data_IF_674954828033
#
_entry.id   IF_674954828033
#
_cell.length_a   1.000
_cell.length_b   1.000
_cell.length_c   1.000
_cell.angle_alpha   90.00
_cell.angle_beta   90.00
_cell.angle_gamma   90.00
#
_symmetry.space_group_name_H-M   'P 1'
#
loop_
_entity.id
_entity.type
_entity.pdbx_description
1 polymer ?
#
# COMPACT_ATOMS: atom_id res chain seq x y z
N UNK A 1 -6.09 -10.22 -5.15
CA UNK A 1 -6.06 -9.16 -3.82
C UNK A 1 -7.69 -9.51 -3.47
N UNK A 2 -8.72 -9.97 -3.00
CA UNK A 2 -10.18 -9.82 -2.77
C UNK A 2 -10.90 -8.71 -2.58
N UNK A 3 -11.53 -8.19 -3.38
CA UNK A 3 -12.42 -6.79 -3.80
C UNK A 3 -12.45 -6.15 -2.21
N UNK A 4 -12.75 -6.59 -1.28
CA UNK A 4 -12.82 -6.33 -0.52
C UNK A 4 -12.01 -5.56 0.59
N UNK A 5 -10.70 -6.10 0.28
CA UNK A 5 -9.28 -5.66 0.74
C UNK A 5 -8.98 -4.51 -0.36
N UNK A 6 -9.64 -3.81 -1.16
CA UNK A 6 -9.06 -2.61 -2.13
C UNK A 6 -9.54 -1.50 -1.50
N UNK A 7 -8.97 -0.68 -2.28
CA UNK A 7 -9.65 1.33 -1.93
C UNK A 7 -10.44 1.29 -3.35
N UNK A 8 -11.31 1.09 -3.39
CA UNK A 8 -12.77 1.09 -4.26
C UNK A 8 -12.67 2.68 -4.97
N UNK A 9 -12.45 3.77 -3.61
CA UNK A 9 -13.68 4.97 -3.97
C UNK A 9 -12.45 6.40 -3.72
N UNK A 10 -12.11 7.12 -4.46
CA UNK A 10 -11.53 8.02 -4.66
C UNK A 10 -11.55 9.05 -3.68
N UNK A 11 -12.67 8.81 -2.49
CA UNK A 11 -12.96 9.58 -1.11
C UNK A 11 -11.92 8.81 -0.39
N UNK A 12 -12.30 7.77 -0.44
CA UNK A 12 -10.92 7.07 0.68
C UNK A 12 -9.80 7.48 0.52
N UNK A 13 -9.05 7.74 -0.55
CA UNK A 13 -7.88 8.31 -1.34
C UNK A 13 -7.45 9.46 -0.41
N UNK A 14 -8.91 10.43 -0.35
CA UNK A 14 -8.74 11.84 -0.09
C UNK A 14 -8.72 11.47 1.57
N UNK A 15 -9.63 10.89 2.02
CA UNK A 15 -9.08 10.34 3.51
C UNK A 15 -7.94 10.29 4.24
N UNK A 16 -7.39 9.28 3.62
CA UNK A 16 -6.01 8.89 4.23
C UNK A 16 -5.29 10.17 3.46
N UNK A 17 -5.15 10.70 2.74
CA UNK A 17 -4.13 12.10 2.46
C UNK A 17 -4.43 13.25 3.52
N UNK A 18 -5.56 13.39 3.80
CA UNK A 18 -6.14 14.29 4.98
C UNK A 18 -5.57 14.26 6.40
N UNK A 19 -5.86 12.77 6.70
CA UNK A 19 -5.90 12.29 7.78
C UNK A 19 -4.91 11.10 8.42
N UNK A 20 -4.00 10.63 7.21
CA UNK A 20 -3.37 9.56 7.19
C UNK A 20 -1.94 10.07 8.00
N UNK A 21 -1.26 8.61 8.72
CA UNK A 21 0.22 8.76 8.57
C UNK A 21 0.87 8.48 7.58
N UNK A 22 2.06 8.73 7.09
CA UNK A 22 3.19 8.68 6.46
C UNK A 22 4.80 7.86 6.41
N UNK A 23 5.09 7.23 6.07
CA UNK A 23 6.17 6.40 5.97
C UNK A 23 6.90 6.52 4.94
N UNK A 24 8.12 6.65 5.09
CA UNK A 24 8.73 6.25 3.16
C UNK A 24 10.06 5.27 3.33
N UNK A 25 10.47 5.29 2.05
CA UNK A 25 11.87 4.49 1.85
C UNK A 25 12.10 5.10 0.75
N UNK A 26 13.61 5.02 0.16
CA UNK A 26 13.49 5.18 -1.50
C UNK A 26 12.59 4.46 -2.63
N UNK A 27 12.21 3.99 -2.29
CA UNK A 27 11.31 2.95 -3.21
C UNK A 27 9.69 3.23 -2.72
N UNK A 28 9.46 3.54 -2.04
CA UNK A 28 7.60 3.48 -1.69
C UNK A 28 7.72 4.66 -0.46
N UNK A 29 6.13 5.06 -0.72
CA UNK A 29 5.86 5.87 0.65
C UNK A 29 4.31 4.76 0.94
N UNK A 30 4.42 4.89 2.48
CA UNK A 30 2.92 4.25 3.03
C UNK A 30 2.30 5.22 3.24
N UNK A 31 1.25 5.11 3.11
CA UNK A 31 0.07 5.88 3.88
C UNK A 31 -1.15 4.97 4.64
N UNK A 32 -0.97 5.55 5.85
CA UNK A 32 -2.11 4.51 6.61
C UNK A 32 -2.61 5.19 7.44
N UNK A 33 -4.29 5.56 7.62
CA UNK A 33 -5.39 5.36 8.29
C UNK A 33 -6.17 4.42 9.34
N UNK A 34 -6.12 4.96 10.63
CA UNK A 34 -7.34 3.85 11.22
C UNK A 34 -8.84 3.89 10.81
N UNK A 35 -9.46 3.11 10.25
CA UNK A 35 -10.93 3.14 9.96
C UNK A 35 -11.44 3.13 11.36
N UNK A 36 -12.62 3.62 10.96
CA UNK A 36 -13.85 3.78 11.92
C UNK A 36 -14.09 2.93 12.68
N UNK A 37 -14.26 2.93 14.11
CA UNK A 37 -14.69 1.79 15.10
C UNK A 37 -15.52 0.68 14.39
N UNK A 38 -16.27 0.67 13.70
CA UNK A 38 -17.34 -0.21 13.55
C UNK A 38 -16.68 -1.10 12.26
N UNK A 39 -15.31 -0.76 11.80
CA UNK A 39 -14.43 -1.36 11.05
C UNK A 39 -12.92 -2.30 11.45
N UNK A 40 -13.24 -1.95 12.81
CA UNK A 40 -11.77 -2.39 13.55
C UNK A 40 -11.14 -3.55 13.50
N UNK A 41 -12.05 -4.29 13.72
CA UNK A 41 -11.91 -5.88 13.55
C UNK A 41 -11.99 -6.51 11.74
N UNK A 42 -12.41 -5.87 10.80
CA UNK A 42 -12.39 -5.80 9.75
C UNK A 42 -10.86 -5.96 9.09
N UNK A 43 -11.11 -6.61 7.93
CA UNK A 43 -9.61 -6.72 7.04
C UNK A 43 -9.03 -5.74 6.99
N UNK A 44 -7.91 -5.10 6.75
CA UNK A 44 -7.55 -3.91 6.07
C UNK A 44 -7.45 -3.71 4.71
N UNK A 45 -7.92 -2.51 4.16
CA UNK A 45 -7.90 -2.38 2.77
C UNK A 45 -6.54 -1.44 2.20
N UNK A 46 -6.38 -2.15 0.79
CA UNK A 46 -5.20 -1.63 0.48
C UNK A 46 -5.56 -0.71 -1.02
N UNK A 47 -4.65 0.16 -0.79
CA UNK A 47 -4.71 1.18 -2.92
C UNK A 47 -3.43 1.24 -2.79
N UNK A 48 -3.03 0.92 -4.31
CA UNK A 48 -1.72 1.32 -4.59
C UNK A 48 -1.32 2.25 -5.90
N UNK A 49 -0.57 3.20 -5.90
CA UNK A 49 -0.65 4.67 -6.40
C UNK A 49 1.01 4.47 -7.75
N UNK A 50 0.41 4.52 -8.86
CA UNK A 50 1.24 4.61 -9.56
C UNK A 50 1.62 5.63 -10.23
N UNK A 51 2.12 7.40 -10.37
CA UNK A 51 1.85 8.52 -11.14
C UNK A 51 2.53 7.51 -12.53
N UNK A 52 2.03 8.59 -13.82
CA UNK A 52 2.59 8.26 -15.06
C UNK A 52 3.63 8.72 -15.38
N UNK A 53 4.79 9.29 -14.32
CA UNK A 53 6.15 9.25 -14.26
C UNK A 53 7.07 8.10 -14.20
N UNK A 54 5.83 7.03 -13.63
CA UNK A 54 6.72 5.69 -13.45
C UNK A 54 6.77 4.80 -14.89
N UNK A 55 5.89 5.37 -15.36
CA UNK A 55 5.97 4.78 -16.89
C UNK A 55 4.56 4.62 -17.76
N UNK A 56 4.74 4.29 -19.03
CA UNK A 56 3.12 3.79 -19.61
C UNK A 56 2.05 2.67 -18.61
N UNK A 57 1.24 2.88 -19.31
CA UNK A 57 0.09 1.55 -18.74
C UNK A 57 0.37 0.36 -18.53
N UNK A 58 1.24 -0.25 -19.28
CA UNK A 58 1.94 -1.63 -19.37
C UNK A 58 2.64 -1.30 -18.24
N UNK A 59 3.89 -1.32 -17.74
CA UNK A 59 4.87 -0.66 -17.03
C UNK A 59 4.12 -0.73 -15.62
N UNK A 60 3.01 0.41 -15.92
CA UNK A 60 2.20 0.79 -14.57
C UNK A 60 1.26 -0.34 -13.29
N UNK A 61 1.10 -1.18 -14.86
CA UNK A 61 0.37 -2.18 -14.67
C UNK A 61 0.88 -3.63 -14.01
N UNK A 62 2.32 -4.03 -14.50
CA UNK A 62 3.05 -4.84 -14.08
C UNK A 62 3.56 -4.70 -12.84
N UNK A 63 4.09 -3.40 -12.24
CA UNK A 63 4.42 -3.24 -10.87
C UNK A 63 3.40 -2.70 -9.93
N UNK A 64 1.92 -2.92 -10.29
CA UNK A 64 0.88 -2.74 -9.47
C UNK A 64 0.67 -3.62 -9.16
N UNK A 65 0.45 -5.35 -10.63
CA UNK A 65 0.30 -6.50 -10.36
C UNK A 65 1.77 -6.91 -9.05
N UNK A 66 2.89 -6.71 -9.22
CA UNK A 66 3.62 -6.99 -8.34
C UNK A 66 3.62 -6.71 -6.58
N UNK A 67 3.19 -5.10 -6.86
CA UNK A 67 2.70 -4.16 -5.58
C UNK A 67 1.67 -5.23 -4.73
N UNK A 68 0.60 -5.80 -5.41
CA UNK A 68 -0.66 -6.05 -5.31
C UNK A 68 -0.42 -7.58 -4.32
N UNK A 69 0.66 -8.46 -5.55
CA UNK A 69 0.82 -9.60 -4.45
C UNK A 69 1.95 -9.55 -3.26
N UNK A 70 2.51 -8.75 -3.38
CA UNK A 70 3.44 -8.45 -2.68
C UNK A 70 2.66 -8.14 -1.37
N UNK A 71 1.94 -7.27 -0.97
CA UNK A 71 0.59 -6.70 -0.04
C UNK A 71 -0.42 -8.09 0.14
N UNK A 72 -0.70 -9.09 -0.56
CA UNK A 72 -1.68 -9.89 -0.38
C UNK A 72 -1.37 -11.12 0.64
N UNK A 73 0.78 -11.60 0.31
CA UNK A 73 1.79 -12.06 1.53
C UNK A 73 2.01 -11.31 3.13
N UNK A 74 1.22 -9.95 2.63
CA UNK A 74 2.00 -9.31 4.34
C UNK A 74 1.04 -9.45 5.10
N UNK A 75 1.22 -9.68 6.34
CA UNK A 75 0.30 -10.12 7.68
C UNK A 75 0.44 -8.43 8.25
N UNK A 76 -1.01 -8.01 8.41
CA UNK A 76 -1.17 -6.65 8.63
C UNK A 76 -2.02 -6.71 9.84
N UNK A 77 -2.16 -5.59 10.31
CA UNK A 77 -3.44 -5.75 11.41
C UNK A 77 -4.61 -4.96 10.73
N UNK A 78 -5.59 -5.50 11.35
CA UNK A 78 -7.07 -5.54 10.97
C UNK A 78 -7.25 -3.71 11.10
N UNK A 79 -8.13 -3.35 10.50
CA UNK A 79 -8.82 -1.82 10.80
C UNK A 79 -8.53 -1.15 10.15
N UNK A 80 -7.30 -1.33 8.99
CA UNK A 80 -6.47 0.37 8.26
C UNK A 80 -6.97 0.25 7.30
N UNK A 81 -7.31 1.42 7.00
CA UNK A 81 -7.06 1.85 5.22
C UNK A 81 -5.48 2.02 4.76
N UNK A 82 -4.65 1.15 4.25
CA UNK A 82 -2.91 1.67 3.81
C UNK A 82 -2.84 1.41 2.08
N UNK A 83 -2.52 3.04 1.56
CA UNK A 83 -1.81 3.16 0.75
C UNK A 83 -0.41 3.12 0.48
N UNK A 84 -0.19 2.07 -0.97
CA UNK A 84 1.39 2.51 -1.06
C UNK A 84 1.31 2.91 -2.33
N UNK A 85 2.27 4.23 -2.21
CA UNK A 85 2.94 4.88 -3.60
C UNK A 85 4.28 4.55 -4.11
N UNK A 86 4.35 4.49 -5.57
CA UNK A 86 5.29 3.80 -5.76
C UNK A 86 6.42 4.99 -6.46
N UNK A 87 8.00 5.33 -5.98
CA UNK A 87 8.59 5.98 -6.15
C UNK A 87 9.92 5.72 -7.57
N UNK A 88 9.88 6.40 -8.06
CA UNK A 88 10.75 5.81 -9.29
C UNK A 88 11.79 4.81 -8.96
N UNK A 89 12.60 4.79 -8.05
CA UNK A 89 13.31 3.52 -7.72
C UNK A 89 13.07 2.46 -7.80
N UNK A 90 11.34 2.44 -7.97
CA UNK A 90 10.74 0.99 -8.05
C UNK A 90 11.48 0.15 -9.14
N UNK A 91 11.79 1.61 -10.52
CA UNK A 91 12.31 0.48 -11.82
C UNK A 91 13.80 -0.25 -10.96
N UNK A 92 14.65 -0.11 -10.12
CA UNK A 92 15.72 -0.86 -10.01
C UNK A 92 15.52 -1.97 -8.76
N UNK A 93 14.41 -2.02 -8.39
CA UNK A 93 13.63 -3.22 -7.57
C UNK A 93 12.88 -4.37 -8.83
N UNK A 94 13.40 -6.08 -7.98
CA UNK A 94 13.15 -7.15 -8.58
C UNK A 94 11.95 -7.15 -7.80
N UNK A 95 11.35 -8.36 -7.54
CA UNK A 95 10.10 -8.62 -6.86
C UNK A 95 10.67 -9.01 -5.46
N UNK A 96 11.54 -9.54 -5.42
CA UNK A 96 11.94 -9.59 -4.15
C UNK A 96 12.23 -8.18 -3.23
N UNK A 97 12.80 -7.83 -4.03
CA UNK A 97 13.27 -6.27 -3.34
C UNK A 97 11.94 -5.55 -3.14
N UNK A 98 10.76 -5.53 -4.07
CA UNK A 98 9.57 -5.24 -3.71
C UNK A 98 9.18 -5.25 -2.29
N UNK A 99 9.02 -6.29 -2.49
CA UNK A 99 8.10 -7.05 -0.95
C UNK A 99 8.98 -6.98 0.27
N UNK A 100 10.16 -6.90 -0.17
CA UNK A 100 10.99 -6.40 1.23
C UNK A 100 10.88 -5.11 1.33
N UNK A 101 11.02 -4.07 0.56
CA UNK A 101 10.57 -2.63 1.13
C UNK A 101 9.44 -2.14 1.79
N UNK A 102 8.50 -3.16 0.82
CA UNK A 102 6.69 -2.62 1.29
C UNK A 102 6.76 -3.18 2.91
N UNK A 103 7.34 -4.28 2.83
CA UNK A 103 7.20 -5.03 4.16
C UNK A 103 8.06 -4.40 5.65
N UNK A 104 8.95 -3.86 4.90
CA UNK A 104 9.74 -2.81 6.23
C UNK A 104 9.10 -1.42 6.46
N UNK A 105 8.33 -0.76 5.53
CA UNK A 105 7.38 -0.01 5.78
C UNK A 105 6.44 -0.18 6.73
N UNK A 106 5.63 -1.62 6.85
CA UNK A 106 4.14 -2.17 7.06
C UNK A 106 5.04 -2.19 8.82
N UNK A 107 6.32 -2.90 8.88
CA UNK A 107 7.04 -2.72 10.13
C UNK A 107 7.36 -1.72 10.84
N UNK A 108 7.90 -1.04 10.19
CA UNK A 108 8.26 0.76 10.43
C UNK A 108 6.92 1.41 11.25
N UNK A 109 5.84 1.36 10.67
CA UNK A 109 4.92 1.75 10.81
C UNK A 109 4.23 0.91 12.10
N UNK A 110 4.25 -0.02 12.51
CA UNK A 110 3.81 -0.69 13.63
C UNK A 110 2.20 -1.19 12.96
N UNK A 111 2.35 -1.37 11.56
CA UNK A 111 1.39 -2.44 11.09
C UNK A 111 1.21 -3.93 10.97
N UNK A 112 2.52 -4.77 11.27
CA UNK A 112 2.27 -5.98 11.20
C UNK A 112 1.39 -6.64 12.42
N UNK A 113 0.66 -7.58 11.65
CA UNK A 113 -0.10 -8.69 13.08
C UNK A 113 0.71 -9.11 13.88
N UNK A 114 0.25 -9.38 15.09
CA UNK A 114 1.10 -9.83 16.24
C UNK A 114 0.86 -11.84 15.93
#
# INVERSE_FOLDING_TARGET
MQKHRRLLKSKDFALIRSFGESWSNKSFVLLARKRDEMYAEAPSRFGFILSKKIGNAVIRNRFKRQMRNSANGLDVKPGHDIVFIARNRIHECDYKEIRRFMGKLVFGANLQAE
#
